data_IF_593648081493
#
_entry.id   IF_593648081493
#
_cell.length_a   1.000
_cell.length_b   1.000
_cell.length_c   1.000
_cell.angle_alpha   90.00
_cell.angle_beta   90.00
_cell.angle_gamma   90.00
#
_symmetry.space_group_name_H-M   'P 1'
#
loop_
_entity.id
_entity.type
_entity.pdbx_description
1 polymer ?
#
# COMPACT_ATOMS: atom_id res chain seq x y z
N UNK A 1 10.13 -27.50 4.61
CA UNK A 1 8.97 -27.76 4.17
C UNK A 1 9.19 -28.50 2.78
N UNK A 2 8.51 -29.27 2.36
CA UNK A 2 8.87 -30.50 1.63
C UNK A 2 7.98 -29.77 0.54
N UNK A 3 8.46 -30.38 -1.29
CA UNK A 3 7.92 -29.92 -2.43
C UNK A 3 6.24 -30.28 -2.35
N UNK A 4 5.85 -31.55 -2.01
CA UNK A 4 4.82 -32.00 -1.62
C UNK A 4 3.70 -30.97 -0.76
N UNK A 5 3.83 -30.98 0.26
CA UNK A 5 3.45 -30.10 1.04
C UNK A 5 3.08 -28.34 0.96
N UNK A 6 4.32 -28.41 -0.23
CA UNK A 6 4.00 -26.53 -1.09
C UNK A 6 2.65 -26.78 -2.11
N UNK A 7 2.61 -28.34 -2.66
CA UNK A 7 1.92 -28.56 -4.12
C UNK A 7 0.63 -28.76 -3.13
N UNK A 8 0.38 -29.55 -2.32
CA UNK A 8 -0.77 -29.60 -1.39
C UNK A 8 -1.44 -28.44 -0.96
N UNK A 9 -0.42 -27.56 -0.58
CA UNK A 9 -1.10 -26.03 0.07
C UNK A 9 -1.31 -25.21 -1.40
N UNK A 10 -0.79 -25.21 -2.61
CA UNK A 10 -1.37 -24.51 -3.67
C UNK A 10 -2.25 -25.36 -4.47
N UNK A 11 -2.67 -26.49 -3.71
CA UNK A 11 -3.86 -27.31 -4.62
C UNK A 11 -3.32 -27.98 -6.16
N UNK A 12 -1.99 -28.14 -5.99
CA UNK A 12 -1.45 -28.84 -7.30
C UNK A 12 -1.47 -30.65 -7.60
N UNK A 13 -1.68 -31.04 -5.71
CA UNK A 13 -1.68 -32.47 -6.27
C UNK A 13 -2.83 -33.16 -7.16
N UNK A 14 -2.15 -34.77 -7.36
CA UNK A 14 -3.14 -34.64 -8.53
C UNK A 14 -3.50 -34.53 -9.89
N UNK A 15 -3.31 -33.04 -9.99
CA UNK A 15 -3.15 -32.55 -11.21
C UNK A 15 -2.31 -33.02 -12.56
N UNK A 16 -2.98 -33.10 -13.33
CA UNK A 16 -1.86 -33.31 -15.04
C UNK A 16 -1.22 -32.53 -15.12
N UNK A 17 0.00 -32.62 -15.84
CA UNK A 17 1.13 -31.47 -16.41
C UNK A 17 0.30 -30.11 -16.83
N UNK A 18 -0.50 -30.18 -17.78
CA UNK A 18 -1.18 -28.92 -18.17
C UNK A 18 -2.33 -28.61 -17.26
N UNK A 19 -2.97 -29.06 -15.96
CA UNK A 19 -3.57 -28.73 -15.25
C UNK A 19 -3.11 -27.91 -14.43
N UNK A 20 -1.74 -28.96 -14.04
CA UNK A 20 -0.86 -27.90 -13.01
C UNK A 20 0.05 -26.65 -13.55
N UNK A 21 -0.21 -26.34 -14.85
CA UNK A 21 0.78 -25.08 -15.58
C UNK A 21 -0.54 -23.94 -15.23
N UNK A 22 -2.05 -24.57 -15.76
CA UNK A 22 -3.25 -23.92 -15.84
C UNK A 22 -3.46 -23.07 -14.30
N UNK A 23 -3.32 -23.64 -13.38
CA UNK A 23 -3.50 -23.52 -12.01
C UNK A 23 -2.28 -22.32 -11.74
N UNK A 24 -1.06 -22.51 -11.77
CA UNK A 24 -0.13 -22.06 -11.69
C UNK A 24 0.15 -20.73 -11.99
N UNK A 25 -0.86 -20.12 -13.58
CA UNK A 25 -0.74 -19.04 -14.33
C UNK A 25 -2.07 -18.78 -13.24
N UNK A 26 -3.32 -19.20 -12.83
CA UNK A 26 -4.31 -18.35 -12.41
C UNK A 26 -4.10 -18.02 -11.36
N UNK A 27 -2.87 -18.99 -9.93
CA UNK A 27 -2.08 -18.25 -8.91
C UNK A 27 -1.60 -17.29 -9.11
N UNK A 28 -0.90 -16.56 -10.31
CA UNK A 28 0.29 -16.10 -10.60
C UNK A 28 -0.20 -14.68 -11.12
N UNK A 29 -1.42 -14.72 -11.51
CA UNK A 29 -2.47 -13.63 -11.98
C UNK A 29 -3.39 -13.37 -10.50
N UNK A 30 -3.36 -13.95 -10.01
CA UNK A 30 -4.32 -13.60 -8.88
C UNK A 30 -3.02 -12.55 -7.61
N UNK A 31 -2.22 -13.85 -7.76
CA UNK A 31 -1.39 -12.76 -6.80
C UNK A 31 -1.17 -11.67 -7.01
N UNK A 32 -0.60 -11.20 -8.21
CA UNK A 32 -0.31 -9.69 -9.07
C UNK A 32 -1.48 -9.05 -9.35
N UNK A 33 -2.85 -9.36 -9.62
CA UNK A 33 -3.68 -8.24 -9.36
C UNK A 33 -3.84 -7.87 -7.78
N UNK A 34 -3.85 -8.88 -6.51
CA UNK A 34 -3.94 -8.51 -5.30
C UNK A 34 -2.82 -7.57 -4.55
N UNK A 35 -1.68 -7.37 -5.22
CA UNK A 35 -0.39 -6.80 -5.07
C UNK A 35 -0.16 -5.73 -6.13
N UNK A 36 -1.07 -5.51 -7.00
CA UNK A 36 -1.07 -4.23 -7.68
C UNK A 36 -2.65 -3.11 -7.13
N UNK A 37 -3.68 -3.93 -6.39
CA UNK A 37 -4.01 -3.25 -5.37
C UNK A 37 -3.33 -3.03 -4.49
N UNK A 38 -2.79 -3.70 -3.75
CA UNK A 38 -2.19 -3.03 -2.16
C UNK A 38 -1.22 -1.66 -2.83
N UNK A 39 -0.40 -1.76 -3.34
CA UNK A 39 0.38 -0.87 -4.05
C UNK A 39 -0.34 0.09 -4.23
N UNK A 40 -1.45 0.25 -5.06
CA UNK A 40 -2.65 1.59 -5.04
C UNK A 40 -2.93 1.93 -4.24
N UNK A 41 -3.49 0.87 -2.98
CA UNK A 41 -3.97 1.30 -1.59
C UNK A 41 -3.00 2.16 -1.01
N UNK A 42 -1.79 1.53 -1.06
CA UNK A 42 -1.03 2.18 -0.41
C UNK A 42 0.08 3.36 -1.34
N UNK A 43 -0.09 3.99 -2.07
CA UNK A 43 -0.15 5.04 -2.66
C UNK A 43 -1.27 6.04 -2.86
N UNK A 44 -2.02 5.53 -2.27
CA UNK A 44 -3.52 6.73 -1.97
C UNK A 44 -3.04 6.64 -0.57
N UNK A 45 -3.13 6.11 0.30
CA UNK A 45 -2.59 6.38 1.58
C UNK A 45 -1.77 7.32 1.85
N UNK A 46 -0.67 7.16 0.76
CA UNK A 46 0.52 8.34 1.34
C UNK A 46 0.09 9.97 0.76
N UNK A 47 -0.42 10.01 -0.53
CA UNK A 47 -1.19 11.06 -1.13
C UNK A 47 -2.04 11.54 -0.24
N UNK A 48 -2.88 11.06 0.31
CA UNK A 48 -4.02 11.32 1.62
C UNK A 48 -3.00 12.49 3.12
N UNK A 49 -2.22 11.39 2.84
CA UNK A 49 -1.48 12.72 4.26
C UNK A 49 -0.69 13.37 3.83
N UNK A 50 0.02 13.66 2.65
CA UNK A 50 0.62 14.26 2.05
C UNK A 50 0.17 15.98 1.96
N UNK A 51 -1.39 15.15 1.81
CA UNK A 51 -2.73 16.56 1.26
C UNK A 51 -2.86 16.92 2.65
N UNK A 52 -3.28 16.21 3.67
CA UNK A 52 -3.55 16.38 4.93
C UNK A 52 -2.33 17.35 5.90
N UNK A 53 -1.21 16.96 5.58
CA UNK A 53 0.04 18.08 5.88
C UNK A 53 0.22 19.16 5.37
N UNK A 54 0.05 19.14 3.85
CA UNK A 54 0.23 20.21 2.61
C UNK A 54 -1.56 21.48 3.76
N UNK A 55 -2.55 20.68 3.71
CA UNK A 55 -3.38 21.65 4.48
C UNK A 55 -3.05 22.08 5.57
N UNK A 56 -2.49 21.65 6.93
CA UNK A 56 -2.21 21.78 8.24
C UNK A 56 -1.27 22.73 8.07
N UNK A 57 -0.17 22.89 6.90
CA UNK A 57 0.67 23.63 7.06
C UNK A 57 0.29 24.96 6.39
N UNK A 58 -0.74 24.96 5.43
CA UNK A 58 -0.96 26.45 4.80
C UNK A 58 -2.60 27.36 5.89
N UNK A 59 -2.70 26.13 6.78
CA UNK A 59 -3.62 26.71 8.31
C UNK A 59 -3.12 26.98 9.54
N UNK A 60 -1.81 26.72 9.30
CA UNK A 60 -0.86 26.87 10.81
C UNK A 60 -0.76 29.02 10.75
N UNK A 61 -1.54 29.34 11.56
CA UNK A 61 -1.28 31.02 11.58
C UNK A 61 0.37 30.90 11.76
N UNK A 62 1.02 32.17 10.87
CA UNK A 62 2.19 32.58 11.37
C UNK A 62 2.18 33.06 12.58
N UNK A 63 2.93 32.20 13.96
CA UNK A 63 3.03 32.65 14.71
C UNK A 63 4.12 33.50 14.76
N UNK A 64 4.30 35.04 14.07
CA UNK A 64 5.21 35.95 14.20
C UNK A 64 4.66 37.19 13.84
N UNK A 65 4.72 37.84 15.05
CA UNK A 65 4.61 39.09 15.48
C UNK A 65 3.39 39.40 15.99
N UNK A 66 3.91 38.78 17.50
CA UNK A 66 3.32 39.37 18.67
C UNK A 66 4.28 39.62 20.04
N UNK A 67 5.20 40.11 20.11
CA UNK A 67 6.24 40.77 21.03
C UNK A 67 6.58 41.69 20.74
N UNK A 68 6.71 42.43 19.81
CA UNK A 68 7.02 43.83 19.29
C UNK A 68 6.10 44.79 19.54
N UNK A 69 5.52 45.29 20.29
CA UNK A 69 4.40 46.62 20.58
C UNK A 69 3.67 46.72 22.35
N UNK A 70 4.80 46.63 22.69
CA UNK A 70 4.82 46.82 24.25
C UNK A 70 5.48 47.70 25.00
N UNK A 71 6.40 48.45 24.29
CA UNK A 71 7.59 49.24 24.99
C UNK A 71 7.89 51.30 24.35
N UNK A 72 6.50 51.47 24.08
CA UNK A 72 6.12 52.41 23.93
C UNK A 72 4.66 53.26 24.27
N UNK A 73 4.79 53.69 25.81
CA UNK A 73 3.71 54.68 26.00
C UNK A 73 4.19 55.01 27.70
#
# INVERSE_FOLDING_TARGET
MSQEERDARLGLTGLTGAERAARMRLLTEQVRREAAAARAALRAQRARRAAGRAAADTSAPKRAGAEETLRAT
#
